data_IF_976385731303
#
_entry.id   IF_976385731303
#
_cell.length_a   1.000
_cell.length_b   1.000
_cell.length_c   1.000
_cell.angle_alpha   90.00
_cell.angle_beta   90.00
_cell.angle_gamma   90.00
#
_symmetry.space_group_name_H-M   'P 1'
#
loop_
_entity.id
_entity.type
_entity.pdbx_description
1 polymer ?
#
# COMPACT_ATOMS: atom_id res chain seq x y z
N UNK A 1 27.39 20.19 -43.76
CA UNK A 1 26.41 20.05 -42.84
C UNK A 1 26.70 19.20 -41.64
N UNK A 2 26.93 19.33 -40.72
CA UNK A 2 27.35 18.77 -39.24
C UNK A 2 25.92 18.63 -38.20
N UNK A 3 25.04 17.80 -38.58
CA UNK A 3 24.24 17.55 -37.58
C UNK A 3 24.72 17.39 -36.01
N UNK A 4 23.80 18.03 -35.19
CA UNK A 4 24.35 18.14 -33.78
C UNK A 4 23.23 17.08 -33.27
N UNK A 5 23.96 15.94 -32.66
CA UNK A 5 23.55 15.26 -31.51
C UNK A 5 23.26 15.53 -30.12
N UNK A 6 21.95 15.76 -30.29
CA UNK A 6 21.02 16.63 -29.30
C UNK A 6 21.35 15.14 -28.05
N UNK A 7 22.27 15.63 -26.62
CA UNK A 7 22.36 14.63 -25.51
C UNK A 7 21.24 14.38 -25.19
N UNK A 8 20.94 13.40 -24.30
CA UNK A 8 19.61 12.90 -23.60
C UNK A 8 19.99 13.52 -22.39
N UNK A 9 18.56 14.39 -22.08
CA UNK A 9 18.55 15.20 -20.81
C UNK A 9 18.60 14.33 -19.66
N UNK A 10 19.67 14.60 -18.58
CA UNK A 10 19.04 13.92 -17.41
C UNK A 10 18.11 14.41 -16.72
N UNK A 11 17.42 13.56 -16.27
CA UNK A 11 16.04 13.56 -15.63
C UNK A 11 15.95 13.45 -14.27
N UNK A 12 16.40 14.78 -13.83
CA UNK A 12 16.08 14.77 -12.54
C UNK A 12 15.27 14.09 -11.79
N UNK A 13 15.44 13.06 -11.08
CA UNK A 13 14.53 12.22 -10.14
C UNK A 13 14.42 13.60 -8.81
N UNK A 14 14.53 14.77 -9.24
CA UNK A 14 13.42 15.03 -7.48
C UNK A 14 12.30 13.95 -7.46
N UNK A 15 12.84 13.59 -6.34
CA UNK A 15 11.71 13.06 -5.59
C UNK A 15 10.48 13.62 -5.54
N UNK A 16 9.30 13.35 -5.76
CA UNK A 16 8.17 14.73 -5.89
C UNK A 16 7.91 13.91 -3.92
N UNK A 17 7.54 15.11 -3.49
CA UNK A 17 7.02 14.47 -2.06
C UNK A 17 5.30 14.02 -2.12
N UNK A 18 4.87 13.24 -2.73
CA UNK A 18 3.26 12.62 -2.94
C UNK A 18 2.60 13.70 -2.03
N UNK A 19 1.40 14.23 -2.44
CA UNK A 19 0.66 14.87 -2.10
C UNK A 19 -0.28 14.06 -0.89
N UNK A 20 -0.52 15.03 -0.01
CA UNK A 20 -1.54 14.43 1.03
C UNK A 20 -3.02 13.82 0.28
N UNK A 21 -3.47 12.92 0.51
CA UNK A 21 -4.82 13.03 -0.50
C UNK A 21 -5.82 13.46 0.09
N UNK A 22 -6.92 13.83 -1.09
CA UNK A 22 -7.58 14.43 -0.30
C UNK A 22 -8.89 12.96 0.37
N UNK A 23 -9.97 13.73 0.60
CA UNK A 23 -10.95 12.93 1.40
C UNK A 23 -11.26 11.71 0.21
N UNK A 24 -11.73 12.89 -1.23
CA UNK A 24 -12.31 12.33 -1.78
C UNK A 24 -11.85 10.55 -2.45
N UNK A 25 -10.24 10.99 -3.10
CA UNK A 25 -9.38 10.45 -3.82
C UNK A 25 -9.11 8.73 -2.32
N UNK A 26 -9.01 9.14 -1.42
CA UNK A 26 -9.50 8.41 -0.59
C UNK A 26 -10.49 7.60 -0.72
N UNK A 27 -11.54 7.88 -0.90
CA UNK A 27 -12.47 7.53 -0.59
C UNK A 27 -12.58 6.63 -2.19
N UNK A 28 -12.44 6.78 -3.53
CA UNK A 28 -12.17 6.23 -4.43
C UNK A 28 -11.15 5.29 -4.43
N UNK A 29 -9.63 5.70 -3.72
CA UNK A 29 -9.01 4.18 -2.93
C UNK A 29 -9.93 3.09 -2.52
N UNK A 30 -10.26 3.37 -1.66
CA UNK A 30 -11.01 2.84 -0.38
C UNK A 30 -12.02 1.32 -1.67
N UNK A 31 -12.52 2.44 -2.03
CA UNK A 31 -13.71 1.53 -3.60
C UNK A 31 -12.86 0.74 -4.29
N UNK A 32 -11.85 0.95 -4.97
CA UNK A 32 -11.04 0.14 -5.49
C UNK A 32 -10.82 -1.45 -4.80
N UNK A 33 -10.01 -1.02 -3.32
CA UNK A 33 -10.20 -2.40 -2.96
C UNK A 33 -11.05 -2.96 -1.93
N UNK A 34 -11.98 -2.75 -2.03
CA UNK A 34 -13.34 -3.07 -1.82
C UNK A 34 -13.64 -4.30 -2.65
N UNK A 35 -13.87 -3.16 -3.58
CA UNK A 35 -13.76 -4.22 -5.30
C UNK A 35 -12.87 -5.35 -5.37
N UNK A 36 -11.85 -5.32 -4.84
CA UNK A 36 -10.77 -6.37 -4.89
C UNK A 36 -11.14 -7.18 -3.64
N UNK A 37 -11.06 -7.09 -2.65
CA UNK A 37 -12.10 -8.16 -1.80
C UNK A 37 -13.28 -8.40 -2.11
N UNK A 38 -14.43 -8.12 -2.98
CA UNK A 38 -15.51 -8.50 -3.29
C UNK A 38 -15.16 -9.45 -4.26
N UNK A 39 -14.03 -9.40 -5.33
CA UNK A 39 -13.35 -10.36 -6.73
C UNK A 39 -13.40 -11.75 -5.83
N UNK A 40 -12.26 -11.78 -4.68
CA UNK A 40 -11.82 -12.47 -4.17
C UNK A 40 -12.67 -13.59 -3.16
N UNK A 41 -13.37 -12.70 -2.48
CA UNK A 41 -14.94 -13.39 -2.37
C UNK A 41 -15.54 -14.65 -3.51
N UNK A 42 -15.95 -13.85 -4.52
CA UNK A 42 -16.33 -14.34 -5.41
C UNK A 42 -15.50 -16.03 -6.11
N UNK A 43 -14.17 -15.67 -5.86
CA UNK A 43 -13.36 -16.65 -6.07
C UNK A 43 -13.35 -17.71 -5.29
N UNK A 44 -13.95 -17.75 -3.91
CA UNK A 44 -14.33 -18.42 -2.75
C UNK A 44 -12.87 -18.43 -2.29
N UNK A 45 -11.90 -17.22 -1.83
CA UNK A 45 -11.00 -16.91 -1.12
C UNK A 45 -11.05 -15.84 0.02
N UNK A 46 -10.40 -16.06 1.24
CA UNK A 46 -10.34 -15.76 2.39
C UNK A 46 -9.57 -16.00 3.33
N UNK A 47 -9.18 -14.61 3.42
CA UNK A 47 -7.88 -15.07 4.61
C UNK A 47 -8.37 -15.67 5.84
N UNK A 48 -7.22 -16.60 6.47
CA UNK A 48 -7.89 -18.07 7.54
C UNK A 48 -7.03 -17.56 8.59
N UNK A 49 -6.74 -16.23 8.61
CA UNK A 49 -5.33 -15.70 10.19
C UNK A 49 -4.56 -16.52 9.82
N UNK A 50 -3.79 -17.49 9.11
CA UNK A 50 -2.53 -17.99 9.36
C UNK A 50 -1.07 -17.21 9.39
N UNK A 51 -1.76 -15.77 8.41
CA UNK A 51 -0.73 -15.20 8.02
C UNK A 51 0.57 -15.24 7.49
N UNK A 52 0.78 -16.37 6.79
CA UNK A 52 2.41 -16.63 6.32
C UNK A 52 2.07 -15.43 5.08
N UNK A 53 1.20 -15.37 4.00
CA UNK A 53 1.30 -14.32 2.89
C UNK A 53 2.06 -12.94 3.80
N UNK A 54 2.02 -12.47 4.87
CA UNK A 54 2.08 -11.75 6.24
C UNK A 54 3.95 -11.55 6.57
N UNK A 55 4.59 -13.09 6.29
CA UNK A 55 6.12 -13.51 6.51
C UNK A 55 6.41 -13.51 5.19
N UNK A 56 7.05 -12.27 4.50
CA UNK A 56 7.59 -12.04 3.68
C UNK A 56 8.81 -12.69 3.15
N UNK A 57 9.63 -13.03 3.81
CA UNK A 57 10.85 -14.13 3.50
C UNK A 57 11.00 -15.77 4.04
N UNK A 58 9.29 -15.75 4.08
CA UNK A 58 8.63 -17.20 3.69
C UNK A 58 8.34 -17.21 2.37
N UNK A 59 7.51 -16.57 2.24
CA UNK A 59 6.90 -16.22 0.86
C UNK A 59 7.85 -15.76 -0.49
N UNK A 60 9.14 -15.42 -0.05
CA UNK A 60 10.00 -14.48 -1.16
C UNK A 60 9.12 -13.20 -1.64
N UNK A 61 7.79 -13.08 -1.46
CA UNK A 61 7.03 -11.96 -1.74
C UNK A 61 7.03 -10.62 -1.16
N UNK A 62 6.94 -9.51 -0.99
CA UNK A 62 6.48 -8.20 -0.53
C UNK A 62 5.96 -7.84 -1.42
N UNK A 63 4.56 -7.36 -0.88
CA UNK A 63 3.03 -6.63 -1.29
C UNK A 63 3.88 -4.88 -1.72
N UNK A 64 3.21 -4.51 -3.07
CA UNK A 64 3.43 -3.11 -3.61
C UNK A 64 2.66 -2.54 -3.56
N UNK A 65 2.64 -1.49 -3.09
CA UNK A 65 1.48 -0.57 -3.13
C UNK A 65 1.44 1.07 -3.47
N UNK A 66 0.83 1.71 -3.98
CA UNK A 66 0.17 3.09 -4.60
C UNK A 66 0.82 3.30 -3.37
N UNK A 67 1.18 5.21 -3.61
CA UNK A 67 1.03 6.25 -2.19
C UNK A 67 -0.28 5.95 -1.76
N UNK A 68 -1.91 6.20 -2.36
CA UNK A 68 -3.15 6.41 -2.17
C UNK A 68 -2.85 4.96 -0.97
N UNK A 69 -2.64 3.87 -1.44
CA UNK A 69 -2.94 2.93 -0.56
C UNK A 69 -2.47 2.22 0.46
N UNK A 70 -0.71 2.81 0.04
CA UNK A 70 0.19 3.04 1.43
C UNK A 70 -0.44 4.20 2.46
N UNK A 71 -1.71 5.27 2.11
CA UNK A 71 -1.84 6.33 3.07
C UNK A 71 -3.31 5.78 4.00
N UNK A 72 -4.19 4.57 3.01
CA UNK A 72 -5.17 4.26 3.42
C UNK A 72 -4.58 3.14 4.85
N UNK A 73 -3.58 2.25 4.56
CA UNK A 73 -2.83 2.14 5.30
C UNK A 73 -2.49 2.42 6.73
N UNK A 74 -1.47 3.60 6.48
CA UNK A 74 -0.75 4.34 7.56
C UNK A 74 -2.48 5.28 8.62
N UNK A 75 -3.88 5.70 7.40
CA UNK A 75 -4.98 5.89 8.31
C UNK A 75 -5.29 5.00 9.21
N UNK A 76 -5.15 3.84 8.78
CA UNK A 76 -5.82 2.24 9.26
C UNK A 76 -4.96 2.35 10.48
N UNK A 77 -3.72 2.45 10.33
CA UNK A 77 -2.74 2.39 11.25
C UNK A 77 -2.65 3.23 12.64
N UNK A 78 -2.80 4.17 12.53
CA UNK A 78 -3.04 5.69 13.04
C UNK A 78 -4.40 5.27 13.62
N UNK A 79 -5.80 4.76 13.14
CA UNK A 79 -6.93 4.44 14.10
C UNK A 79 -6.85 3.50 15.10
N UNK A 80 -5.47 2.83 14.83
CA UNK A 80 -5.53 1.36 15.72
C UNK A 80 -4.92 2.17 16.88
N UNK A 81 -4.57 3.64 17.16
CA UNK A 81 -3.34 4.22 17.99
C UNK A 81 -2.19 4.37 17.64
N UNK A 82 -1.65 3.84 17.27
CA UNK A 82 0.03 3.93 16.48
C UNK A 82 0.52 4.84 15.84
N UNK A 83 1.70 5.27 16.21
CA UNK A 83 2.08 6.91 15.80
C UNK A 83 3.28 6.83 14.59
N UNK A 84 4.06 5.19 14.91
CA UNK A 84 5.40 4.87 14.34
C UNK A 84 5.02 3.79 14.00
N UNK A 85 5.94 3.18 12.68
CA UNK A 85 5.43 1.78 12.11
C UNK A 85 7.34 1.57 12.15
N UNK A 86 7.48 0.80 12.66
CA UNK A 86 8.88 -0.14 12.81
C UNK A 86 8.83 -1.21 12.06
N UNK A 87 9.81 -1.64 11.62
CA UNK A 87 10.12 -2.53 10.23
C UNK A 87 10.81 -3.68 11.25
N UNK A 88 10.25 -4.91 11.31
CA UNK A 88 10.14 -6.09 12.30
C UNK A 88 12.44 -6.71 11.53
N UNK A 89 13.11 -7.09 12.00
CA UNK A 89 13.93 -7.70 11.81
C UNK A 89 13.94 -8.57 11.28
N UNK A 90 13.09 -9.60 11.58
CA UNK A 90 12.76 -11.18 10.53
C UNK A 90 12.09 -10.55 9.02
N UNK A 91 12.03 -9.31 8.88
CA UNK A 91 11.31 -9.06 7.82
C UNK A 91 9.77 -9.01 7.71
N UNK A 92 8.93 -9.43 8.35
CA UNK A 92 7.73 -9.57 8.07
C UNK A 92 7.14 -8.31 8.13
N UNK A 93 6.21 -8.49 8.22
CA UNK A 93 4.98 -7.27 7.78
C UNK A 93 4.55 -6.62 9.28
N UNK A 94 5.01 -4.86 8.82
CA UNK A 94 4.83 -4.13 10.34
C UNK A 94 3.48 -4.62 10.48
N UNK A 95 2.96 -4.51 10.50
CA UNK A 95 1.29 -4.68 10.46
C UNK A 95 0.53 -5.50 11.73
N UNK A 96 1.12 -6.73 11.32
CA UNK A 96 1.22 -7.90 12.24
C UNK A 96 1.46 -7.34 14.18
N UNK A 97 0.45 -7.97 14.83
CA UNK A 97 0.86 -7.65 16.49
C UNK A 97 1.44 -9.35 16.67
N UNK A 98 1.89 -8.85 17.95
CA UNK A 98 2.50 -10.81 18.55
C UNK A 98 1.69 -11.65 18.91
N UNK A 99 0.37 -11.93 18.20
CA UNK A 99 -0.40 -12.77 17.82
C UNK A 99 -0.64 -13.63 16.49
N UNK A 100 -0.30 -12.63 15.58
CA UNK A 100 0.24 -12.96 14.27
C UNK A 100 -1.18 -12.26 13.26
N UNK A 101 -1.76 -10.98 13.99
CA UNK A 101 -2.98 -10.98 13.52
C UNK A 101 -2.82 -9.22 13.00
N UNK A 102 -2.81 -9.38 11.61
CA UNK A 102 -3.26 -8.18 10.77
C UNK A 102 -3.44 -6.95 11.56
N UNK A 103 -3.27 -5.41 12.13
CA UNK A 103 -3.74 -4.60 13.10
C UNK A 103 -4.66 -3.43 11.70
N UNK A 104 -4.51 -3.74 10.63
CA UNK A 104 -4.81 -3.02 9.70
C UNK A 104 -5.74 -3.65 8.74
N UNK A 105 -6.37 -4.41 9.32
CA UNK A 105 -6.93 -5.67 8.84
C UNK A 105 -8.49 -4.88 7.29
N UNK A 106 -8.72 -3.66 7.82
CA UNK A 106 -9.87 -2.83 7.11
C UNK A 106 -9.02 -2.11 5.93
N UNK A 107 -7.78 -1.55 6.17
CA UNK A 107 -7.05 -0.77 5.72
C UNK A 107 -6.15 -1.66 4.57
N UNK A 108 -6.22 -2.68 4.79
CA UNK A 108 -4.99 -3.70 3.75
C UNK A 108 -5.27 -3.14 2.65
N UNK A 109 -3.74 -2.73 1.56
CA UNK A 109 -3.67 -2.67 0.10
C UNK A 109 -4.25 -3.86 -0.76
N UNK A 110 -4.27 -3.35 -1.98
CA UNK A 110 -4.96 -4.71 -2.96
C UNK A 110 -3.99 -5.96 -2.64
N UNK A 111 -3.34 -5.52 -3.22
CA UNK A 111 -2.06 -7.16 -2.95
C UNK A 111 -2.96 -7.93 -1.76
N UNK A 112 -2.55 -7.38 -0.61
CA UNK A 112 -2.80 -7.74 0.79
C UNK A 112 -4.54 -8.80 0.60
N UNK A 113 -5.27 -8.06 -0.28
CA UNK A 113 -6.51 -8.96 -0.57
C UNK A 113 -6.90 -9.71 -1.16
N UNK A 114 -6.16 -9.84 -2.50
CA UNK A 114 -6.44 -10.54 -3.41
C UNK A 114 -4.79 -11.60 -3.36
N UNK A 115 -4.18 -11.40 -2.68
CA UNK A 115 -3.31 -12.56 -2.34
C UNK A 115 -3.35 -13.06 -0.70
N UNK A 116 -3.49 -14.67 -1.04
CA UNK A 116 -4.22 -15.58 -0.07
C UNK A 116 -2.25 -16.64 0.31
N UNK A 117 -2.77 -17.17 0.91
CA UNK A 117 -1.91 -18.65 1.55
C UNK A 117 -2.32 -19.81 0.76
N UNK A 118 -1.57 -20.47 0.30
CA UNK A 118 -1.51 -21.54 -0.67
C UNK A 118 -3.03 -22.32 -0.35
N UNK A 119 -3.00 -22.63 0.95
CA UNK A 119 -4.33 -23.02 1.90
C UNK A 119 -5.62 -22.28 1.60
N UNK A 120 -5.53 -21.05 1.48
CA UNK A 120 -6.50 -20.41 1.33
C UNK A 120 -6.91 -19.89 -0.30
N UNK A 121 -5.85 -20.75 -1.35
CA UNK A 121 -6.48 -20.56 -2.35
C UNK A 121 -5.52 -20.02 -3.11
N UNK A 122 -4.66 -19.09 -2.66
CA UNK A 122 -3.21 -18.68 -3.00
C UNK A 122 -3.30 -16.65 -3.70
N UNK A 123 -2.89 -16.56 -4.39
CA UNK A 123 -3.24 -15.33 -5.40
C UNK A 123 -4.65 -15.68 -5.88
N UNK A 124 -5.12 -14.13 -6.48
CA UNK A 124 -6.22 -14.47 -7.49
C UNK A 124 -5.11 -13.82 -8.36
N UNK A 125 -4.73 -14.32 -10.12
CA UNK A 125 -4.78 -14.35 -11.33
C UNK A 125 -4.61 -12.65 -11.76
N UNK A 126 -3.34 -12.55 -11.85
CA UNK A 126 -3.51 -10.67 -12.28
C UNK A 126 -4.50 -10.58 -13.49
N UNK A 127 -4.56 -11.05 -14.38
CA UNK A 127 -5.92 -10.52 -14.98
C UNK A 127 -7.60 -10.34 -14.45
N UNK A 128 -7.22 -10.89 -13.05
CA UNK A 128 -8.72 -10.57 -12.82
C UNK A 128 -9.03 -9.20 -12.21
N UNK A 129 -7.95 -8.54 -11.71
CA UNK A 129 -7.48 -7.56 -11.06
C UNK A 129 -6.59 -6.49 -11.61
N UNK A 130 -6.43 -6.27 -12.78
CA UNK A 130 -5.59 -6.04 -13.59
C UNK A 130 -5.84 -4.17 -13.80
N UNK A 131 -7.64 -4.51 -14.01
CA UNK A 131 -8.19 -2.76 -13.86
C UNK A 131 -7.95 -2.24 -12.94
N UNK A 132 -7.86 -2.68 -11.56
CA UNK A 132 -8.13 -2.09 -10.31
C UNK A 132 -6.59 -1.53 -10.04
N UNK A 133 -5.57 -2.72 -10.37
CA UNK A 133 -4.00 -2.02 -10.48
C UNK A 133 -3.85 -0.44 -10.95
N UNK A 134 -4.29 -0.71 -12.42
CA UNK A 134 -4.60 0.19 -13.30
C UNK A 134 -5.14 1.26 -12.73
N UNK A 135 -6.04 1.44 -12.34
CA UNK A 135 -7.03 2.43 -11.64
C UNK A 135 -6.38 3.00 -10.16
N UNK A 136 -5.60 2.66 -9.36
CA UNK A 136 -4.74 2.86 -8.61
C UNK A 136 -3.36 3.70 -9.09
N UNK A 137 -2.76 3.21 -9.81
CA UNK A 137 -1.17 3.88 -10.61
C UNK A 137 -2.11 4.85 -11.09
N UNK A 138 -3.12 4.99 -12.26
CA UNK A 138 -3.37 6.44 -12.47
C UNK A 138 -3.77 7.62 -11.29
N UNK A 139 -4.27 6.87 -10.14
CA UNK A 139 -4.53 7.51 -8.70
C UNK A 139 -3.03 7.89 -8.48
N UNK A 140 -2.16 7.27 -7.60
CA UNK A 140 -0.73 7.54 -7.98
C UNK A 140 0.20 8.14 -8.31
N UNK A 141 -0.33 8.72 -9.94
CA UNK A 141 0.41 9.88 -10.88
C UNK A 141 -0.44 10.77 -10.28
N UNK A 142 -1.61 11.05 -9.86
CA UNK A 142 -2.28 12.45 -9.29
C UNK A 142 -1.49 12.96 -8.14
N UNK A 143 -1.49 11.63 -7.40
CA UNK A 143 -0.86 12.40 -6.02
C UNK A 143 0.23 12.45 -5.86
N UNK A 144 1.40 12.42 -7.62
CA UNK A 144 2.92 12.72 -7.40
C UNK A 144 3.46 11.68 -7.09
N UNK A 145 2.84 10.17 -6.95
CA UNK A 145 3.35 9.14 -6.72
C UNK A 145 4.67 8.69 -7.79
N UNK A 146 5.65 8.21 -7.33
CA UNK A 146 6.95 7.44 -8.08
C UNK A 146 6.46 6.16 -8.43
N UNK A 147 5.59 5.36 -8.70
CA UNK A 147 4.55 4.22 -8.75
C UNK A 147 4.41 3.28 -7.34
N UNK A 148 4.41 2.24 -7.98
CA UNK A 148 4.41 0.82 -6.38
C UNK A 148 5.62 0.63 -6.11
N UNK A 149 5.75 0.94 -4.96
CA UNK A 149 6.36 0.46 -3.55
C UNK A 149 6.67 -0.73 -2.68
N UNK A 150 7.30 -1.02 -2.42
CA UNK A 150 6.94 -2.52 -1.10
C UNK A 150 6.61 -1.50 -0.31
N UNK A 151 5.50 -2.17 0.35
CA UNK A 151 4.32 -1.63 1.70
C UNK A 151 5.40 -1.42 2.76
N UNK A 152 6.28 -1.99 3.15
CA UNK A 152 7.41 -1.65 3.74
C UNK A 152 7.50 -0.38 4.19
N UNK A 153 8.50 -0.31 3.25
CA UNK A 153 9.29 1.35 2.96
C UNK A 153 7.86 2.22 2.56
N UNK A 154 6.57 2.33 1.91
CA UNK A 154 6.02 2.80 1.56
C UNK A 154 5.52 3.72 2.84
N UNK A 155 4.86 2.61 3.60
CA UNK A 155 4.12 3.12 4.99
C UNK A 155 5.50 3.87 5.94
N UNK A 156 6.44 2.94 6.37
CA UNK A 156 7.60 3.93 6.99
C UNK A 156 7.81 5.04 6.41
N UNK A 157 7.82 5.43 5.09
CA UNK A 157 8.32 7.07 4.80
C UNK A 157 6.85 7.50 5.14
N UNK A 158 5.60 7.18 5.07
CA UNK A 158 4.80 7.83 6.11
C UNK A 158 4.97 8.50 7.47
N UNK A 159 4.84 7.46 8.01
CA UNK A 159 5.17 7.30 9.52
C UNK A 159 6.55 8.71 10.04
N UNK A 160 7.26 8.21 9.28
CA UNK A 160 8.89 9.68 9.32
C UNK A 160 8.47 11.47 9.03
N UNK A 161 7.39 11.40 7.93
CA UNK A 161 7.13 12.51 7.65
C UNK A 161 6.20 13.38 8.96
N UNK A 162 5.30 12.13 10.07
CA UNK A 162 4.71 12.60 10.96
C UNK A 162 3.09 13.13 10.48
N UNK A 163 2.09 13.14 11.12
CA UNK A 163 0.82 13.37 11.23
C UNK A 163 1.14 15.00 9.88
N UNK A 164 0.45 14.78 9.22
CA UNK A 164 -0.36 15.37 8.46
C UNK A 164 -1.57 15.85 9.04
N UNK A 165 -1.69 16.60 10.23
CA UNK A 165 -2.99 16.59 10.82
C UNK A 165 -2.98 18.28 11.04
N UNK A 166 -4.18 18.47 10.52
CA UNK A 166 -4.49 19.93 10.49
C UNK A 166 -5.02 20.28 11.72
N UNK A 167 -4.24 21.07 12.68
CA UNK A 167 -4.19 21.47 13.72
C UNK A 167 -5.21 20.94 14.77
N UNK A 168 -5.22 19.71 15.50
CA UNK A 168 -5.73 19.51 16.99
C UNK A 168 -5.65 20.64 17.87
N UNK A 169 -5.53 22.13 18.41
CA UNK A 169 -4.99 22.57 19.08
C UNK A 169 -5.61 22.03 20.37
N UNK A 170 -4.41 21.59 21.13
CA UNK A 170 -4.92 21.07 22.69
C UNK A 170 -5.27 22.19 23.15
N UNK A 171 -6.09 22.31 23.95
CA UNK A 171 -7.31 23.17 24.58
C UNK A 171 -6.74 22.56 26.14
N UNK A 172 -6.11 23.64 26.51
CA UNK A 172 -5.38 24.00 27.67
C UNK A 172 -6.74 23.44 28.96
#
# INVERSE_FOLDING_TARGET
LTAAVMAPGKCRHGRAEGAVPSAEMLMEVRRLLDEGALRASRAQRSCTGVADCCRFRLTGETPHVTLGEAWMAWKAWRAAGRTRVELPPDGSCPFLNGQGKCMIYQGRPLACRTHFCMSAGGALPRREVIDLIRALEDIDVVLGGDGATRLPEAVERLSRKGPADGGRKRRR
#
